data_IF_795826681722
#
_entry.id   IF_795826681722
#
_cell.length_a   1.000
_cell.length_b   1.000
_cell.length_c   1.000
_cell.angle_alpha   90.00
_cell.angle_beta   90.00
_cell.angle_gamma   90.00
#
_symmetry.space_group_name_H-M   'P 1'
#
loop_
_entity.id
_entity.type
_entity.pdbx_description
1 polymer ?
#
# COMPACT_ATOMS: atom_id res chain seq x y z
N UNK A 1 -13.24 1.39 19.18
CA UNK A 1 -12.12 2.03 18.90
C UNK A 1 -11.64 2.38 17.36
N UNK A 2 -11.24 3.97 16.99
CA UNK A 2 -11.07 4.07 15.92
C UNK A 2 -10.08 3.15 15.69
N UNK A 3 -9.96 2.56 14.03
CA UNK A 3 -8.31 2.22 13.54
C UNK A 3 -7.86 3.22 12.76
N UNK A 4 -6.47 3.28 13.44
CA UNK A 4 -5.86 4.45 12.50
C UNK A 4 -5.26 4.49 11.21
N UNK A 5 -6.76 3.79 10.42
CA UNK A 5 -5.94 3.69 8.80
C UNK A 5 -5.76 5.35 7.97
N UNK A 6 -4.90 5.21 7.35
CA UNK A 6 -4.02 6.20 6.75
C UNK A 6 -4.17 6.05 4.89
N UNK A 7 -5.14 6.67 4.79
CA UNK A 7 -5.05 6.58 2.80
C UNK A 7 -4.72 7.37 1.64
N UNK A 8 -4.38 6.80 0.72
CA UNK A 8 -4.34 7.57 -0.49
C UNK A 8 -5.48 8.52 -0.83
N UNK A 9 -4.92 9.63 -2.00
CA UNK A 9 -6.42 10.00 -2.65
C UNK A 9 -7.01 9.11 -3.58
N UNK A 10 -7.90 9.33 -4.29
CA UNK A 10 -8.35 7.97 -5.11
C UNK A 10 -8.22 8.20 -6.23
N UNK A 11 -6.99 7.89 -7.24
CA UNK A 11 -6.81 7.27 -7.96
C UNK A 11 -8.24 7.22 -8.94
N UNK A 12 -8.51 7.77 -10.29
CA UNK A 12 -9.26 7.29 -11.82
C UNK A 12 -8.50 6.72 -12.39
N UNK A 13 -9.08 5.98 -13.61
CA UNK A 13 -8.23 5.63 -14.40
C UNK A 13 -9.58 5.03 -15.52
N UNK A 14 -9.92 5.30 -16.64
CA UNK A 14 -11.05 4.89 -17.66
C UNK A 14 -12.13 3.99 -16.90
N UNK A 15 -12.54 4.87 -15.70
CA UNK A 15 -13.98 4.50 -15.11
C UNK A 15 -13.62 3.84 -14.07
N UNK A 16 -12.60 3.26 -13.24
CA UNK A 16 -12.14 2.76 -12.58
C UNK A 16 -11.65 3.47 -11.35
N UNK A 17 -11.71 3.11 -10.37
CA UNK A 17 -11.46 3.94 -9.08
C UNK A 17 -10.55 3.01 -7.95
N UNK A 18 -9.21 3.45 -7.67
CA UNK A 18 -8.23 2.96 -6.85
C UNK A 18 -8.29 3.71 -5.20
N UNK A 19 -7.93 3.37 -4.37
CA UNK A 19 -7.53 3.75 -2.92
C UNK A 19 -6.64 3.10 -2.61
N UNK A 20 -5.30 3.33 -2.01
CA UNK A 20 -4.63 2.62 -1.50
C UNK A 20 -4.93 3.25 0.25
N UNK A 21 -4.52 2.26 1.36
CA UNK A 21 -4.89 2.26 2.51
C UNK A 21 -3.82 1.24 3.64
N UNK A 22 -3.33 2.03 4.61
CA UNK A 22 -2.50 1.12 5.43
C UNK A 22 -2.67 1.31 7.30
N UNK A 23 -1.84 0.65 7.64
CA UNK A 23 -2.21 0.32 9.01
C UNK A 23 -0.91 -0.13 9.74
N UNK A 24 -0.55 0.56 10.94
CA UNK A 24 0.29 -0.49 11.55
C UNK A 24 -0.37 -2.00 12.05
N UNK A 25 0.22 -2.98 12.46
CA UNK A 25 -0.01 -3.93 12.75
C UNK A 25 1.27 -5.20 13.73
N UNK A 26 1.23 -5.44 14.48
CA UNK A 26 2.22 -6.83 15.31
C UNK A 26 2.10 -7.89 15.45
N UNK A 27 0.96 -8.27 14.51
CA UNK A 27 0.57 -9.47 14.17
C UNK A 27 -0.32 -9.80 13.08
N UNK A 28 0.16 -11.11 12.03
CA UNK A 28 -1.07 -11.47 11.09
C UNK A 28 -2.81 -11.38 11.69
N UNK A 29 -2.71 -11.68 12.68
CA UNK A 29 -4.07 -12.50 13.32
C UNK A 29 -5.02 -10.90 13.90
N UNK A 30 -4.50 -9.65 13.43
CA UNK A 30 -5.39 -8.29 13.83
C UNK A 30 -5.90 -8.13 12.22
N UNK A 31 -5.75 -8.80 11.26
CA UNK A 31 -5.93 -8.84 9.67
C UNK A 31 -7.49 -8.75 9.79
N UNK A 32 -7.74 -9.66 10.15
CA UNK A 32 -9.20 -10.08 9.51
C UNK A 32 -10.01 -8.67 10.57
N UNK A 33 -9.76 -8.54 11.51
CA UNK A 33 -10.60 -7.37 12.37
C UNK A 33 -10.48 -6.19 11.94
N UNK A 34 -9.28 -5.90 11.64
CA UNK A 34 -8.72 -4.73 10.80
C UNK A 34 -9.70 -4.20 9.68
N UNK A 35 -9.54 -5.35 8.76
CA UNK A 35 -10.69 -5.67 7.68
C UNK A 35 -11.56 -5.19 7.82
N UNK A 36 -12.12 -6.06 9.01
CA UNK A 36 -14.01 -5.64 9.18
C UNK A 36 -14.37 -4.82 9.68
N UNK A 37 -13.50 -4.35 10.64
CA UNK A 37 -13.57 -2.56 10.30
C UNK A 37 -13.77 -1.77 9.75
N UNK A 38 -12.99 -1.89 8.90
CA UNK A 38 -12.78 -0.91 7.71
C UNK A 38 -13.46 -0.72 6.81
N UNK A 39 -14.42 -2.38 6.45
CA UNK A 39 -15.58 -1.87 5.94
C UNK A 39 -16.73 -1.75 6.24
N UNK A 40 -16.81 -2.19 7.86
CA UNK A 40 -17.72 -1.15 8.50
C UNK A 40 -18.28 0.49 8.48
N UNK A 41 -16.67 0.79 8.51
CA UNK A 41 -17.03 2.27 8.57
C UNK A 41 -16.51 3.00 7.39
N UNK A 42 -16.24 2.00 6.18
CA UNK A 42 -16.46 2.19 4.74
C UNK A 42 -17.24 1.56 4.04
N UNK A 43 -18.73 1.21 3.89
CA UNK A 43 -19.69 0.79 3.39
C UNK A 43 -19.38 0.44 1.80
N UNK A 44 -19.32 1.51 1.16
CA UNK A 44 -18.31 1.86 -0.37
C UNK A 44 -17.35 0.56 -0.47
N UNK A 45 -16.56 0.64 0.28
CA UNK A 45 -15.02 -0.28 0.21
C UNK A 45 -16.06 -1.53 0.04
N UNK A 46 -16.62 -2.38 1.54
CA UNK A 46 -17.17 -3.43 0.93
C UNK A 46 -18.14 -3.68 -0.03
N UNK A 47 -18.21 -2.50 -0.75
CA UNK A 47 -19.27 -3.21 -2.05
C UNK A 47 -18.18 -2.89 -3.60
N UNK A 48 -16.88 -2.65 -3.29
CA UNK A 48 -15.51 -2.66 -4.18
C UNK A 48 -15.92 -3.61 -4.75
N UNK A 49 -15.44 -3.46 -6.53
CA UNK A 49 -14.94 -5.29 -6.96
C UNK A 49 -14.35 -6.01 -6.29
N UNK A 50 -12.91 -5.88 -5.97
CA UNK A 50 -12.08 -5.79 -5.28
C UNK A 50 -11.63 -4.84 -3.84
N UNK A 51 -12.56 -5.80 -3.16
CA UNK A 51 -12.37 -4.63 -1.96
C UNK A 51 -11.33 -4.11 -0.72
N UNK A 52 -10.50 -5.61 -0.36
CA UNK A 52 -8.92 -5.42 -0.20
C UNK A 52 -7.93 -6.32 -0.36
N UNK A 53 -7.43 -6.09 -1.63
CA UNK A 53 -5.96 -6.68 -1.82
C UNK A 53 -5.14 -6.47 -1.46
N UNK A 54 -4.15 -7.07 -0.87
CA UNK A 54 -3.61 -6.63 0.62
C UNK A 54 -2.04 -7.65 0.65
N UNK A 55 -1.31 -6.62 1.19
CA UNK A 55 -0.09 -7.12 1.87
C UNK A 55 0.41 -6.83 3.42
N UNK A 56 1.26 -7.40 3.76
CA UNK A 56 1.49 -7.04 5.40
C UNK A 56 3.02 -8.01 5.71
N UNK A 57 3.81 -7.20 6.59
CA UNK A 57 5.46 -7.82 6.85
C UNK A 57 4.94 -7.37 8.19
N UNK A 58 5.44 -8.47 9.53
CA UNK A 58 5.15 -8.35 11.03
C UNK A 58 6.86 -8.44 11.25
N UNK A 59 7.36 -8.09 12.39
CA UNK A 59 9.07 -8.66 12.78
C UNK A 59 9.02 -8.11 14.30
N UNK A 60 9.51 -8.84 14.68
CA UNK A 60 9.96 -8.26 16.17
C UNK A 60 11.33 -7.97 15.97
N UNK A 61 11.91 -6.93 17.69
CA UNK A 61 13.47 -7.08 17.41
C UNK A 61 14.27 -7.35 18.77
N UNK A 62 14.94 -8.15 18.80
CA UNK A 62 15.85 -8.72 19.57
C UNK A 62 17.14 -7.90 19.65
N UNK A 63 17.30 -7.18 21.35
CA UNK A 63 17.69 -6.47 21.84
C UNK A 63 19.49 -6.25 22.13
N UNK A 64 19.71 -7.71 21.92
CA UNK A 64 21.32 -7.72 22.33
C UNK A 64 22.13 -9.32 21.42
N UNK A 65 21.98 -9.07 20.63
CA UNK A 65 22.64 -7.62 19.81
C UNK A 65 21.49 -7.05 18.63
N UNK A 66 20.83 -5.89 18.49
CA UNK A 66 19.84 -5.59 18.00
C UNK A 66 20.18 -6.37 16.56
N UNK A 67 18.78 -7.52 16.45
CA UNK A 67 18.45 -7.69 14.62
C UNK A 67 16.87 -8.27 15.20
N UNK A 68 16.08 -8.29 13.22
CA UNK A 68 15.12 -8.55 13.22
C UNK A 68 15.07 -10.01 13.15
N UNK A 69 13.59 -10.59 14.39
CA UNK A 69 13.18 -12.17 14.93
C UNK A 69 11.68 -11.94 14.44
N UNK A 70 11.48 -13.20 14.40
CA UNK A 70 10.08 -13.48 14.11
C UNK A 70 9.51 -12.83 12.79
N UNK A 71 9.84 -12.64 11.57
CA UNK A 71 9.92 -11.91 10.38
C UNK A 71 8.85 -13.06 10.03
N UNK A 72 7.66 -12.74 9.73
CA UNK A 72 6.70 -13.31 9.07
C UNK A 72 5.68 -12.06 8.23
N UNK A 73 5.25 -12.35 6.63
CA UNK A 73 5.06 -12.04 5.96
C UNK A 73 3.58 -12.64 5.06
N UNK A 74 2.72 -11.88 4.15
CA UNK A 74 1.86 -12.26 3.46
C UNK A 74 0.77 -11.31 2.71
N UNK A 75 0.25 -11.76 1.56
CA UNK A 75 -0.46 -11.01 0.73
C UNK A 75 -1.76 -12.20 0.45
N UNK A 76 -2.64 -11.32 -0.31
CA UNK A 76 -3.99 -11.42 -0.77
C UNK A 76 -4.51 -10.90 -1.99
N UNK A 77 -5.00 -11.56 -3.14
CA UNK A 77 -5.16 -10.53 -4.10
C UNK A 77 -6.25 -10.05 -4.54
N UNK A 78 -7.43 -10.97 -3.67
CA UNK A 78 -8.32 -10.73 -3.26
C UNK A 78 -9.68 -10.24 -4.28
N UNK A 79 -9.52 -11.66 -5.41
CA UNK A 79 -9.65 -11.89 -7.10
C UNK A 79 -9.16 -10.60 -8.35
N UNK A 80 -8.42 -9.60 -7.51
CA UNK A 80 -7.22 -9.10 -8.32
C UNK A 80 -6.19 -9.76 -8.81
N UNK A 81 -6.12 -10.87 -9.32
CA UNK A 81 -5.07 -11.69 -9.67
C UNK A 81 -3.24 -11.31 -9.68
N UNK A 82 -2.37 -11.19 -8.90
CA UNK A 82 -1.00 -11.00 -8.98
C UNK A 82 -0.94 -9.28 -8.05
N UNK A 83 -2.89 -9.04 -8.04
CA UNK A 83 -1.65 -7.23 -6.52
C UNK A 83 -1.44 -7.48 -5.16
N UNK A 84 -1.25 -8.69 -4.24
CA UNK A 84 -0.51 -8.96 -3.22
C UNK A 84 0.59 -8.72 -3.64
N UNK A 85 1.05 -9.83 -5.03
CA UNK A 85 2.92 -9.56 -5.08
C UNK A 85 3.09 -8.10 -5.08
N UNK A 86 2.15 -7.63 -6.09
CA UNK A 86 2.93 -5.98 -6.57
C UNK A 86 2.90 -5.62 -5.01
N UNK A 87 1.99 -5.77 -4.00
CA UNK A 87 1.98 -5.01 -2.79
C UNK A 87 3.09 -5.85 -1.36
N UNK A 88 3.54 -6.69 -1.90
CA UNK A 88 4.77 -7.39 -1.13
C UNK A 88 6.22 -7.20 -1.51
N UNK A 89 6.41 -6.79 -2.68
CA UNK A 89 7.20 -5.95 -3.52
C UNK A 89 7.74 -4.78 -3.06
N UNK A 90 6.79 -3.58 -2.64
CA UNK A 90 6.08 -2.22 -2.36
C UNK A 90 6.85 -1.99 -0.81
N UNK A 91 6.26 -3.54 0.36
CA UNK A 91 7.08 -3.33 1.23
C UNK A 91 8.31 -4.15 1.65
N UNK A 92 8.54 -4.99 0.83
CA UNK A 92 10.27 -5.13 0.76
C UNK A 92 11.31 -4.53 0.05
N UNK A 93 10.84 -3.53 -1.07
CA UNK A 93 11.99 -2.64 -1.58
C UNK A 93 11.92 -1.72 -0.63
N UNK A 94 10.94 -1.50 0.47
CA UNK A 94 11.34 -0.46 1.59
C UNK A 94 11.73 -0.84 2.50
N UNK A 95 12.05 -1.80 2.94
CA UNK A 95 12.29 -2.75 3.82
C UNK A 95 10.80 -2.67 5.41
N UNK A 96 9.86 -2.15 4.83
CA UNK A 96 8.82 -2.14 5.69
C UNK A 96 8.74 -3.19 7.03
N UNK A 97 8.32 -2.75 7.98
CA UNK A 97 8.03 -4.09 8.74
C UNK A 97 6.67 -3.66 9.65
N UNK A 98 5.99 -4.50 10.32
CA UNK A 98 4.79 -4.35 10.99
C UNK A 98 3.85 -3.07 10.34
N UNK A 99 3.55 -3.80 9.13
CA UNK A 99 2.74 -2.46 8.51
C UNK A 99 1.63 -3.82 7.55
N UNK A 100 0.12 -3.18 7.39
CA UNK A 100 -0.48 -4.01 6.62
C UNK A 100 -0.81 -2.46 5.55
N UNK A 101 -0.79 -3.14 4.08
CA UNK A 101 -1.28 -2.22 2.92
C UNK A 101 -2.27 -3.17 2.11
N UNK A 102 -3.46 -2.27 2.24
CA UNK A 102 -4.48 -2.71 1.05
C UNK A 102 -4.42 -1.74 0.16
N UNK A 103 -4.99 -1.76 -0.93
CA UNK A 103 -5.67 -1.34 -2.10
C UNK A 103 -7.39 -1.80 -2.59
N UNK A 104 -8.08 -0.66 -2.70
CA UNK A 104 -9.65 -0.92 -3.14
C UNK A 104 -9.61 -0.17 -4.40
N UNK A 105 -10.38 -1.85 -4.96
CA UNK A 105 -10.52 -1.23 -6.82
C UNK A 105 -12.31 -1.11 -6.96
N UNK A 106 -12.91 -0.19 -7.23
CA UNK A 106 -14.02 -0.05 -7.83
C UNK A 106 -14.08 -0.25 -9.32
N UNK A 107 -14.01 -1.16 -9.68
CA UNK A 107 -14.41 -1.53 -11.28
C UNK A 107 -15.36 -1.39 -12.12
N UNK A 108 -15.44 -0.25 -13.14
CA UNK A 108 -16.73 0.31 -14.12
C UNK A 108 -16.37 0.61 -15.27
N UNK A 109 -14.80 0.47 -15.64
CA UNK A 109 -14.41 0.43 -17.09
C UNK A 109 -14.32 -0.74 -17.96
N UNK A 110 -13.25 -0.41 -18.97
CA UNK A 110 -13.17 -1.63 -19.58
C UNK A 110 -11.81 -2.34 -18.67
N UNK A 111 -11.27 -3.55 -19.61
CA UNK A 111 -10.13 -4.42 -19.13
C UNK A 111 -8.82 -3.30 -19.22
N UNK A 112 -8.04 -2.98 -17.83
CA UNK A 112 -7.69 -2.32 -17.78
C UNK A 112 -5.81 -3.11 -17.82
N UNK A 113 -6.03 -4.32 -18.18
CA UNK A 113 -4.25 -5.09 -18.21
C UNK A 113 -3.87 -4.67 -17.06
N UNK A 114 -1.81 -4.64 -17.43
CA UNK A 114 -1.31 -3.98 -17.40
C UNK A 114 -1.26 -2.57 -16.38
N UNK A 115 -2.13 -1.94 -17.10
CA UNK A 115 -2.25 -0.24 -16.11
C UNK A 115 -2.84 -0.09 -15.05
N UNK A 116 -3.01 -1.29 -14.48
CA UNK A 116 -4.03 -1.48 -13.23
C UNK A 116 -2.77 -1.59 -11.77
N UNK A 117 -1.79 -2.28 -12.88
CA UNK A 117 -0.65 -2.44 -11.36
C UNK A 117 -0.04 -1.47 -11.15
N UNK A 118 0.51 -0.99 -12.33
CA UNK A 118 0.81 0.64 -12.22
C UNK A 118 0.28 1.83 -10.90
N UNK A 119 -0.98 1.60 -10.97
CA UNK A 119 -2.07 2.14 -10.64
C UNK A 119 -2.43 1.96 -9.02
N UNK A 120 -2.03 0.46 -8.90
CA UNK A 120 -1.99 -0.72 -7.41
C UNK A 120 -0.69 -0.13 -6.79
N UNK A 121 0.27 -0.52 -7.08
CA UNK A 121 1.19 0.44 -6.79
C UNK A 121 1.47 1.46 -6.43
N UNK A 122 0.87 2.85 -7.25
CA UNK A 122 1.09 4.04 -6.99
C UNK A 122 0.01 4.53 -5.62
N UNK A 123 -0.72 3.68 -5.61
CA UNK A 123 -2.27 3.88 -4.44
C UNK A 123 -1.44 3.11 -3.00
N UNK A 124 -0.51 2.09 -3.00
CA UNK A 124 -0.03 1.54 -1.90
C UNK A 124 0.69 2.25 -1.43
N UNK A 125 1.87 2.45 -2.60
CA UNK A 125 2.81 3.75 -2.01
C UNK A 125 2.72 5.37 -1.24
N UNK A 126 1.33 5.63 -1.86
CA UNK A 126 0.87 6.72 -1.99
C UNK A 126 0.29 7.23 -0.42
N UNK A 127 -0.60 5.52 0.02
CA UNK A 127 -0.96 5.53 1.83
C UNK A 127 0.32 5.62 2.42
N UNK A 128 1.41 4.86 2.35
CA UNK A 128 2.39 4.55 2.80
C UNK A 128 3.85 5.82 3.33
N UNK A 129 3.51 6.70 2.28
CA UNK A 129 3.91 8.03 2.06
C UNK A 129 3.60 8.98 3.22
N UNK A 130 1.99 9.10 2.90
CA UNK A 130 1.16 9.19 3.76
C UNK A 130 0.91 9.10 5.11
N UNK A 131 1.22 8.02 5.93
CA UNK A 131 1.58 7.41 6.75
C UNK A 131 2.57 7.68 7.54
N UNK A 132 4.00 8.26 6.93
CA UNK A 132 5.40 8.99 7.45
C UNK A 132 6.27 7.84 7.52
N UNK A 133 5.78 6.37 6.68
CA UNK A 133 6.73 5.26 6.55
C UNK A 133 7.66 5.74 5.34
N UNK A 134 7.16 5.94 4.03
CA UNK A 134 7.95 6.44 2.92
C UNK A 134 8.95 7.58 3.05
N UNK A 135 9.94 8.27 2.98
CA UNK A 135 10.33 9.46 2.89
C UNK A 135 10.25 9.36 0.83
N UNK A 136 9.78 10.78 0.67
CA UNK A 136 9.55 11.20 -0.58
C UNK A 136 11.09 11.33 -1.12
N UNK A 137 11.49 10.78 -2.50
CA UNK A 137 13.04 10.93 -2.78
C UNK A 137 13.20 12.04 -3.05
N UNK A 138 14.47 12.52 -2.61
CA UNK A 138 14.84 14.26 -3.11
C UNK A 138 14.78 13.99 -4.49
N UNK A 139 14.40 15.54 -4.88
CA UNK A 139 14.27 15.98 -6.32
C UNK A 139 15.35 16.00 -6.55
N UNK A 140 16.35 15.49 -7.38
CA UNK A 140 17.88 15.84 -7.97
C UNK A 140 17.29 16.96 -8.88
N UNK A 141 18.09 18.05 -8.33
CA UNK A 141 17.95 19.30 -8.91
C UNK A 141 19.09 18.90 -10.57
N UNK A 142 18.39 18.99 -11.26
CA UNK A 142 19.24 19.10 -12.27
C UNK A 142 19.66 19.96 -12.18
N UNK A 143 21.05 20.85 -12.42
CA UNK A 143 22.20 21.25 -12.71
C UNK A 143 21.67 21.96 -14.40
N UNK A 144 21.22 23.40 -14.60
CA UNK A 144 21.14 23.52 -16.07
C UNK A 144 21.88 24.41 -15.83
N UNK A 145 23.07 23.34 -16.81
CA UNK A 145 24.31 24.54 -17.21
C UNK A 145 23.95 25.82 -18.03
N UNK A 146 24.25 27.08 -17.34
CA UNK A 146 24.22 28.45 -18.13
C UNK A 146 25.34 28.66 -18.93
N UNK A 147 25.32 28.28 -20.19
CA UNK A 147 26.47 28.30 -20.82
C UNK A 147 26.55 29.57 -21.32
N UNK A 148 27.24 30.27 -20.24
CA UNK A 148 28.14 31.22 -20.30
C UNK A 148 28.68 31.42 -21.79
N UNK A 149 28.23 32.28 -22.74
CA UNK A 149 28.65 32.60 -23.64
C UNK A 149 29.69 33.58 -23.69
N UNK A 150 31.13 33.64 -23.53
CA UNK A 150 32.06 34.79 -23.53
C UNK A 150 32.24 34.83 -25.32
#
# INVERSE_FOLDING_TARGET
>A
MNSSWISSPVEIIQRDKFQGWCVSISSKNEIPLLISQLHEENPTIKKATHPAMFAWRTATTATKPPHIVNLDQGKNDNGEKGAGERLVSILNDFKLLNVLVLVVRWHNGPNLGSKRFRVISKCGTQALLRAGWLQPKPKLFRDVKTHLII
#
